data_IF_828041650902
#
_entry.id   IF_828041650902
#
_cell.length_a   1.000
_cell.length_b   1.000
_cell.length_c   1.000
_cell.angle_alpha   90.00
_cell.angle_beta   90.00
_cell.angle_gamma   90.00
#
_symmetry.space_group_name_H-M   'P 1'
#
loop_
_entity.id
_entity.type
_entity.pdbx_description
1 polymer ?
#
# COMPACT_ATOMS: atom_id res chain seq x y z
N UNK A 1 13.92 -11.76 -88.02
CA UNK A 1 15.21 -10.90 -86.95
C UNK A 1 14.08 -10.82 -85.71
N UNK A 2 15.30 -10.54 -84.22
CA UNK A 2 15.00 -10.48 -83.41
C UNK A 2 13.48 -10.49 -82.05
N UNK A 3 14.06 -12.26 -81.70
CA UNK A 3 14.14 -12.87 -80.29
C UNK A 3 12.65 -12.51 -79.77
N UNK A 4 12.63 -13.77 -79.07
CA UNK A 4 10.65 -13.82 -78.40
C UNK A 4 10.57 -13.65 -76.80
N UNK A 5 9.23 -13.82 -76.52
CA UNK A 5 8.81 -12.75 -75.10
C UNK A 5 8.86 -14.17 -74.00
N UNK A 6 9.24 -13.46 -72.85
CA UNK A 6 8.43 -14.06 -71.51
C UNK A 6 8.03 -13.17 -70.53
N UNK A 7 6.75 -12.84 -70.27
CA UNK A 7 6.32 -14.39 -69.54
C UNK A 7 4.41 -14.27 -69.40
N UNK A 8 3.42 -15.67 -69.15
CA UNK A 8 2.81 -16.00 -68.84
C UNK A 8 1.87 -15.57 -67.18
N UNK A 9 1.23 -14.65 -67.08
CA UNK A 9 -0.35 -14.56 -67.09
C UNK A 9 -0.83 -15.94 -66.21
N UNK A 10 -1.67 -15.04 -65.44
CA UNK A 10 -2.78 -15.58 -64.63
C UNK A 10 -2.87 -15.75 -63.02
N UNK A 11 -3.85 -15.91 -62.47
CA UNK A 11 -4.94 -14.73 -62.12
C UNK A 11 -5.46 -14.84 -60.27
N UNK A 12 -5.35 -14.11 -60.31
CA UNK A 12 -5.99 -14.04 -58.69
C UNK A 12 -7.10 -14.41 -58.26
N UNK A 13 -7.73 -15.23 -57.79
CA UNK A 13 -8.67 -15.01 -56.93
C UNK A 13 -8.84 -15.74 -55.20
N UNK A 14 -9.06 -15.13 -54.61
CA UNK A 14 -9.50 -15.44 -53.55
C UNK A 14 -8.58 -15.47 -52.31
N UNK A 15 -8.97 -14.32 -51.32
CA UNK A 15 -8.55 -14.63 -49.96
C UNK A 15 -9.33 -15.13 -48.86
N UNK A 16 -8.69 -16.04 -48.20
CA UNK A 16 -9.19 -16.25 -47.10
C UNK A 16 -7.84 -16.83 -45.77
N UNK A 17 -8.27 -16.44 -44.74
CA UNK A 17 -6.82 -16.45 -43.52
C UNK A 17 -7.02 -17.46 -43.23
N UNK A 18 -5.88 -18.02 -43.11
CA UNK A 18 -5.32 -19.39 -42.13
C UNK A 18 -4.10 -18.73 -41.59
N UNK A 19 -4.15 -18.80 -40.19
CA UNK A 19 -3.35 -18.07 -39.22
C UNK A 19 -2.33 -19.79 -39.27
N UNK A 20 -1.12 -19.68 -39.61
CA UNK A 20 0.00 -20.56 -39.33
C UNK A 20 1.08 -20.11 -38.50
N UNK A 21 1.46 -20.44 -37.17
CA UNK A 21 2.04 -20.09 -36.38
C UNK A 21 3.05 -20.74 -36.66
N UNK A 22 4.51 -20.28 -36.69
CA UNK A 22 5.50 -21.01 -36.75
C UNK A 22 6.02 -21.84 -35.36
N UNK A 23 6.22 -23.10 -35.40
CA UNK A 23 6.41 -23.94 -33.92
C UNK A 23 7.93 -22.89 -33.46
N UNK A 24 7.65 -22.06 -32.31
CA UNK A 24 9.12 -21.87 -31.39
C UNK A 24 9.86 -23.21 -31.56
N UNK A 25 11.25 -22.96 -31.55
CA UNK A 25 12.16 -23.88 -31.74
C UNK A 25 12.42 -24.33 -29.92
N UNK A 26 12.77 -25.79 -29.91
CA UNK A 26 12.57 -26.29 -28.43
C UNK A 26 14.22 -25.79 -28.19
N UNK A 27 14.48 -25.18 -27.02
CA UNK A 27 15.98 -25.36 -26.82
C UNK A 27 16.91 -26.31 -25.55
N UNK A 28 17.80 -26.32 -26.16
CA UNK A 28 18.90 -28.03 -26.26
C UNK A 28 18.73 -28.18 -24.93
N UNK A 29 18.62 -29.41 -24.59
CA UNK A 29 18.74 -30.49 -23.51
C UNK A 29 19.56 -30.41 -22.79
N UNK A 30 19.75 -30.20 -21.74
CA UNK A 30 21.03 -30.15 -20.42
C UNK A 30 22.02 -31.14 -20.86
N UNK A 31 23.10 -31.18 -20.31
CA UNK A 31 24.13 -32.24 -20.58
C UNK A 31 23.82 -32.95 -19.51
N UNK A 32 24.06 -34.68 -19.57
CA UNK A 32 23.68 -35.46 -17.99
C UNK A 32 24.36 -34.97 -17.02
N UNK A 33 23.93 -34.95 -16.14
CA UNK A 33 24.59 -34.49 -14.69
C UNK A 33 26.26 -35.59 -14.41
N UNK A 34 27.28 -34.70 -14.11
CA UNK A 34 28.67 -35.86 -14.20
C UNK A 34 28.35 -36.88 -13.44
N UNK A 35 28.52 -38.70 -13.55
CA UNK A 35 28.32 -39.40 -12.70
C UNK A 35 29.59 -39.34 -11.94
N UNK A 36 29.33 -38.72 -10.83
CA UNK A 36 29.93 -38.81 -9.97
C UNK A 36 30.53 -40.32 -9.25
N UNK A 37 31.86 -40.75 -9.11
CA UNK A 37 31.39 -42.13 -8.37
C UNK A 37 31.77 -42.50 -7.20
N UNK A 38 30.36 -43.64 -6.63
CA UNK A 38 29.37 -43.03 -5.68
C UNK A 38 30.55 -43.18 -4.30
N UNK A 39 31.87 -43.90 -4.06
CA UNK A 39 32.51 -43.49 -3.55
C UNK A 39 33.01 -41.93 -3.13
N UNK A 40 33.19 -41.04 -4.04
CA UNK A 40 33.26 -39.83 -3.98
C UNK A 40 31.85 -39.08 -3.55
N UNK A 41 31.16 -39.73 -4.28
CA UNK A 41 29.82 -38.48 -3.69
C UNK A 41 29.85 -38.72 -1.68
N UNK A 42 30.07 -40.02 -1.13
CA UNK A 42 30.07 -40.54 0.29
C UNK A 42 30.67 -39.36 0.53
N UNK A 43 32.19 -39.35 0.23
CA UNK A 43 33.38 -38.45 0.82
C UNK A 43 32.81 -36.85 1.03
N UNK A 44 32.49 -36.22 -0.14
CA UNK A 44 31.67 -35.41 -0.47
C UNK A 44 31.09 -34.58 0.86
N UNK A 45 29.59 -35.72 0.72
CA UNK A 45 28.72 -35.62 1.57
C UNK A 45 28.98 -36.00 3.30
N UNK A 46 30.07 -36.20 3.42
CA UNK A 46 30.55 -36.65 4.47
C UNK A 46 31.02 -35.61 5.12
N UNK A 47 32.28 -35.52 3.96
CA UNK A 47 32.98 -33.94 4.57
C UNK A 47 32.09 -32.63 4.35
N UNK A 48 30.55 -32.28 3.42
CA UNK A 48 29.19 -31.49 3.89
C UNK A 48 29.09 -31.71 5.11
N UNK A 49 28.50 -32.62 5.40
CA UNK A 49 28.12 -32.65 6.75
C UNK A 49 29.16 -32.48 7.58
N UNK A 50 30.34 -32.62 7.68
CA UNK A 50 31.40 -32.09 8.73
C UNK A 50 31.49 -30.62 8.72
N UNK A 51 31.18 -30.06 7.58
CA UNK A 51 31.19 -28.76 7.24
C UNK A 51 29.85 -27.69 7.88
N UNK A 52 28.80 -28.47 7.69
CA UNK A 52 27.18 -28.09 8.28
C UNK A 52 27.24 -28.19 9.88
N UNK A 53 27.74 -29.36 10.50
CA UNK A 53 27.98 -29.61 11.86
C UNK A 53 29.28 -28.57 12.50
N UNK A 54 30.19 -28.88 12.00
CA UNK A 54 31.32 -27.47 12.61
C UNK A 54 31.67 -26.08 12.12
N UNK A 55 30.95 -25.99 11.15
CA UNK A 55 30.63 -24.38 10.22
C UNK A 55 31.98 -24.68 9.49
N UNK A 56 31.63 -23.79 8.13
CA UNK A 56 32.75 -24.05 6.82
C UNK A 56 33.74 -22.53 7.68
N UNK A 57 35.12 -23.06 7.86
CA UNK A 57 36.06 -22.42 8.68
C UNK A 57 36.05 -20.83 8.05
N UNK A 58 35.32 -20.10 8.45
CA UNK A 58 35.83 -18.06 8.55
C UNK A 58 37.52 -18.04 9.14
N UNK A 59 38.22 -17.82 8.18
CA UNK A 59 39.93 -17.28 8.86
C UNK A 59 39.35 -16.29 9.30
N UNK A 60 39.18 -16.23 11.21
CA UNK A 60 38.59 -15.10 11.95
C UNK A 60 39.25 -15.43 13.14
N UNK A 61 39.71 -14.75 13.92
CA UNK A 61 40.61 -15.06 15.57
C UNK A 61 39.41 -15.27 16.59
N UNK A 62 38.46 -15.07 16.68
CA UNK A 62 37.84 -15.72 17.96
C UNK A 62 35.98 -15.58 17.44
N UNK A 63 35.99 -17.34 17.24
CA UNK A 63 35.58 -17.90 18.09
C UNK A 63 35.91 -19.25 18.96
N UNK A 64 35.29 -19.12 20.11
CA UNK A 64 36.04 -20.74 20.79
C UNK A 64 34.92 -21.48 20.11
N UNK A 65 35.79 -22.41 18.97
CA UNK A 65 35.47 -23.95 18.64
C UNK A 65 35.72 -24.57 19.77
N UNK A 66 35.03 -25.91 20.06
CA UNK A 66 35.39 -26.87 21.06
C UNK A 66 36.16 -27.81 19.63
N UNK A 67 37.48 -27.79 19.59
CA UNK A 67 38.74 -28.38 19.30
C UNK A 67 38.46 -30.24 19.18
N UNK A 68 37.62 -30.47 18.03
CA UNK A 68 38.16 -32.00 18.27
C UNK A 68 40.06 -32.31 17.63
N UNK A 69 39.87 -32.68 18.65
CA UNK A 69 41.35 -33.40 18.66
C UNK A 69 41.50 -34.32 17.89
N UNK A 70 42.68 -33.30 17.22
CA UNK A 70 42.96 -34.04 15.85
C UNK A 70 43.08 -35.84 16.07
N UNK A 71 42.41 -36.13 15.22
CA UNK A 71 42.30 -37.92 14.81
C UNK A 71 41.13 -38.57 15.47
N UNK A 72 39.85 -37.65 16.02
CA UNK A 72 39.06 -38.40 16.12
C UNK A 72 37.56 -37.97 14.88
N UNK A 73 37.35 -39.10 13.91
CA UNK A 73 36.51 -39.05 12.47
C UNK A 73 35.29 -38.81 13.54
N UNK A 74 34.52 -38.06 12.69
CA UNK A 74 32.64 -37.63 13.15
C UNK A 74 31.87 -39.18 13.23
N UNK A 75 32.78 -40.31 12.56
CA UNK A 75 31.85 -41.67 12.85
C UNK A 75 32.15 -41.80 14.31
N UNK A 76 33.69 -41.75 15.06
CA UNK A 76 34.07 -42.31 16.21
C UNK A 76 33.30 -41.01 17.25
N UNK A 77 32.95 -40.15 17.20
CA UNK A 77 32.19 -39.33 18.09
C UNK A 77 30.72 -39.82 17.99
N UNK A 78 29.82 -39.74 16.38
CA UNK A 78 28.85 -40.39 16.38
C UNK A 78 28.81 -41.95 17.45
N UNK A 79 29.35 -42.28 17.57
CA UNK A 79 29.53 -44.18 18.00
C UNK A 79 29.54 -43.66 19.52
N UNK A 80 30.11 -42.48 19.85
CA UNK A 80 30.45 -42.44 21.08
C UNK A 80 29.37 -41.84 21.70
N UNK A 81 28.96 -40.74 21.10
CA UNK A 81 27.29 -40.05 21.20
C UNK A 81 26.19 -41.94 21.42
N UNK A 82 26.41 -41.88 20.51
CA UNK A 82 25.32 -43.30 20.45
C UNK A 82 25.31 -44.28 21.28
N UNK A 83 26.77 -44.61 21.81
CA UNK A 83 27.11 -44.96 23.19
C UNK A 83 26.48 -44.67 24.29
N UNK A 84 26.65 -43.36 24.50
CA UNK A 84 26.02 -42.51 26.17
C UNK A 84 24.98 -42.13 25.91
N UNK A 85 24.32 -42.55 24.00
CA UNK A 85 22.43 -42.18 24.11
C UNK A 85 22.00 -43.31 24.68
N UNK A 86 22.36 -44.78 23.82
CA UNK A 86 22.46 -45.93 24.57
C UNK A 86 22.46 -46.25 25.97
N UNK A 87 23.51 -45.88 26.81
CA UNK A 87 23.63 -45.88 28.00
C UNK A 87 22.29 -45.27 29.14
N UNK A 88 22.32 -44.49 28.50
CA UNK A 88 21.08 -43.23 29.07
C UNK A 88 19.72 -43.97 28.83
N UNK A 89 19.40 -44.25 27.73
CA UNK A 89 18.05 -45.03 26.93
C UNK A 89 18.09 -46.39 27.81
N UNK A 90 18.86 -47.05 28.20
CA UNK A 90 18.86 -48.51 29.01
C UNK A 90 18.91 -48.44 30.36
N UNK A 91 19.16 -46.85 30.94
CA UNK A 91 19.23 -46.23 32.27
C UNK A 91 17.57 -46.01 32.61
N UNK A 92 16.75 -45.51 31.23
CA UNK A 92 15.23 -45.05 31.81
C UNK A 92 14.27 -46.05 31.27
N UNK A 93 13.71 -46.68 31.78
CA UNK A 93 12.37 -47.76 30.98
C UNK A 93 11.52 -46.71 30.15
N UNK A 94 11.29 -45.20 30.63
CA UNK A 94 10.11 -44.85 30.19
C UNK A 94 10.69 -44.39 28.39
N UNK A 95 12.10 -43.75 28.41
CA UNK A 95 12.48 -43.57 27.02
C UNK A 95 12.94 -44.84 26.37
N UNK A 96 13.46 -45.89 26.80
CA UNK A 96 13.18 -46.76 26.24
C UNK A 96 12.55 -47.97 25.52
N UNK A 97 11.39 -47.66 26.26
CA UNK A 97 9.84 -47.77 25.71
C UNK A 97 9.28 -46.87 24.92
N UNK A 98 9.60 -45.50 24.50
CA UNK A 98 9.27 -44.62 23.59
C UNK A 98 9.92 -44.80 22.62
N UNK A 99 11.34 -45.18 22.18
CA UNK A 99 12.20 -45.18 21.40
C UNK A 99 12.20 -46.85 20.36
N UNK A 100 11.25 -47.98 21.74
CA UNK A 100 10.66 -49.01 20.63
C UNK A 100 9.73 -49.07 20.02
N UNK A 101 9.11 -47.79 20.07
CA UNK A 101 7.74 -47.03 19.57
C UNK A 101 7.78 -45.99 19.29
N UNK A 102 9.09 -45.77 18.63
CA UNK A 102 9.36 -44.11 18.14
C UNK A 102 8.94 -44.53 16.68
N UNK A 103 8.64 -45.26 16.04
CA UNK A 103 8.48 -45.26 14.31
C UNK A 103 7.13 -45.02 14.09
N UNK A 104 5.81 -45.70 15.59
CA UNK A 104 4.88 -45.68 15.58
C UNK A 104 4.15 -44.29 15.75
N UNK A 105 5.18 -43.53 16.93
CA UNK A 105 4.65 -41.99 17.48
C UNK A 105 5.45 -41.30 16.53
N UNK A 106 6.48 -41.60 15.76
CA UNK A 106 7.27 -40.21 14.70
C UNK A 106 5.77 -39.05 14.06
N UNK A 107 4.82 -39.53 13.73
CA UNK A 107 4.02 -38.65 13.11
C UNK A 107 3.33 -37.40 14.07
N UNK A 108 3.36 -37.66 15.76
CA UNK A 108 3.28 -36.95 17.03
C UNK A 108 4.18 -36.24 17.44
N UNK A 109 5.67 -36.66 16.80
CA UNK A 109 7.07 -35.61 16.99
C UNK A 109 7.66 -34.98 16.14
N UNK A 110 7.08 -35.34 14.55
CA UNK A 110 6.89 -34.17 14.01
C UNK A 110 5.98 -33.54 13.85
N UNK A 111 5.57 -31.87 14.47
CA UNK A 111 4.81 -31.06 14.57
C UNK A 111 4.64 -30.98 12.68
N UNK A 112 3.56 -31.69 12.41
CA UNK A 112 2.93 -30.97 10.95
C UNK A 112 2.46 -29.65 10.47
N UNK A 113 2.16 -29.46 12.07
CA UNK A 113 1.18 -27.70 12.34
C UNK A 113 2.04 -26.94 12.18
N UNK A 114 3.51 -26.78 12.93
CA UNK A 114 4.83 -25.78 12.45
C UNK A 114 5.34 -25.89 11.19
N UNK A 115 5.28 -26.92 10.48
CA UNK A 115 6.24 -27.64 8.98
C UNK A 115 5.28 -27.19 8.09
N UNK A 116 3.62 -26.93 8.32
CA UNK A 116 2.83 -26.81 7.35
C UNK A 116 3.22 -25.31 6.17
N UNK A 117 3.74 -24.49 7.13
CA UNK A 117 4.51 -23.37 5.97
C UNK A 117 5.56 -23.75 5.02
N UNK A 118 6.35 -24.55 5.37
CA UNK A 118 8.31 -24.76 4.70
C UNK A 118 8.03 -25.76 3.53
N UNK A 119 7.17 -27.06 4.47
CA UNK A 119 6.89 -28.22 3.21
C UNK A 119 5.69 -27.88 2.60
N UNK A 120 5.92 -28.03 1.74
CA UNK A 120 4.56 -27.49 0.82
C UNK A 120 3.73 -29.39 0.80
N UNK A 121 3.28 -29.69 1.80
CA UNK A 121 2.85 -30.99 2.17
C UNK A 121 1.07 -30.14 1.58
N UNK A 122 0.72 -31.13 0.38
CA UNK A 122 -0.71 -31.13 0.25
C UNK A 122 -1.40 -31.32 1.33
N UNK A 123 -2.72 -30.45 1.76
CA UNK A 123 -3.45 -30.72 2.75
C UNK A 123 -3.77 -32.60 2.54
N UNK A 124 -4.08 -32.95 3.37
CA UNK A 124 -4.31 -34.53 3.60
C UNK A 124 -5.24 -34.98 3.60
N UNK A 125 -6.34 -33.89 2.63
CA UNK A 125 -7.95 -34.09 2.60
C UNK A 125 -8.21 -35.86 1.79
N UNK A 126 -7.55 -36.24 1.73
CA UNK A 126 -7.20 -37.95 0.74
C UNK A 126 -7.40 -39.15 2.29
N UNK A 127 -7.08 -38.54 3.20
CA UNK A 127 -7.11 -39.51 4.36
C UNK A 127 -7.98 -38.85 5.38
N UNK A 128 -8.69 -37.76 4.97
CA UNK A 128 -10.19 -37.76 5.93
C UNK A 128 -11.17 -38.39 5.66
N UNK A 129 -11.70 -38.92 6.98
CA UNK A 129 -13.17 -39.60 6.86
C UNK A 129 -13.92 -38.64 6.44
N UNK A 130 -15.03 -39.08 5.57
CA UNK A 130 -16.10 -38.65 5.31
C UNK A 130 -16.72 -37.72 6.33
N UNK A 131 -17.51 -38.24 7.32
CA UNK A 131 -17.48 -37.38 8.99
C UNK A 131 -16.84 -36.48 9.21
N UNK A 132 -15.10 -36.37 9.01
CA UNK A 132 -14.21 -35.35 9.54
C UNK A 132 -14.38 -34.55 8.22
N UNK A 133 -14.49 -34.46 6.92
CA UNK A 133 -14.44 -33.50 5.85
C UNK A 133 -15.62 -32.77 6.01
N UNK A 134 -17.13 -33.54 6.56
CA UNK A 134 -18.06 -33.20 6.95
C UNK A 134 -18.34 -31.73 7.95
N UNK A 135 -17.41 -32.74 9.67
CA UNK A 135 -17.20 -31.76 10.44
C UNK A 135 -16.20 -30.22 9.74
N UNK A 136 -15.27 -30.45 8.96
CA UNK A 136 -14.37 -29.19 8.50
C UNK A 136 -15.11 -28.24 7.74
N UNK A 137 -16.14 -28.73 6.92
CA UNK A 137 -16.77 -27.94 6.12
C UNK A 137 -18.04 -27.07 7.20
N UNK A 138 -18.06 -27.87 7.90
CA UNK A 138 -19.06 -27.30 8.79
C UNK A 138 -18.55 -26.06 10.03
N UNK A 139 -17.30 -26.47 10.41
CA UNK A 139 -16.31 -25.60 10.90
C UNK A 139 -15.65 -24.51 9.86
N UNK A 140 -15.54 -24.63 9.01
CA UNK A 140 -15.55 -23.59 7.62
C UNK A 140 -16.34 -23.01 7.07
N UNK A 141 -17.48 -22.88 7.39
CA UNK A 141 -18.82 -22.20 6.54
C UNK A 141 -18.82 -21.03 6.75
N UNK A 142 -18.82 -20.64 8.46
CA UNK A 142 -18.79 -19.04 8.48
C UNK A 142 -17.75 -18.31 8.04
N UNK A 143 -16.38 -19.02 7.79
CA UNK A 143 -15.45 -18.20 7.25
C UNK A 143 -15.60 -17.89 5.31
N UNK A 144 -16.09 -19.76 4.64
CA UNK A 144 -16.48 -19.67 3.25
C UNK A 144 -17.43 -18.31 2.98
N UNK A 145 -18.88 -18.38 4.09
CA UNK A 145 -20.03 -16.91 3.84
C UNK A 145 -19.53 -16.08 3.78
N UNK A 146 -18.02 -16.18 5.22
CA UNK A 146 -17.80 -14.31 5.40
C UNK A 146 -16.76 -14.02 3.80
N UNK A 147 -16.25 -14.99 3.19
CA UNK A 147 -14.81 -14.62 2.21
C UNK A 147 -16.47 -14.05 0.88
N UNK A 148 -17.26 -14.98 0.71
CA UNK A 148 -17.99 -14.72 0.24
C UNK A 148 -18.81 -13.59 0.15
N UNK A 149 -19.47 -12.66 1.15
CA UNK A 149 -19.51 -11.39 1.12
C UNK A 149 -18.83 -10.60 0.71
N UNK A 150 -17.65 -10.70 1.10
CA UNK A 150 -16.63 -9.86 0.77
C UNK A 150 -16.16 -9.48 -0.53
N UNK A 151 -15.62 -10.70 -1.16
CA UNK A 151 -15.81 -10.93 -2.48
C UNK A 151 -17.45 -10.14 -3.31
N UNK A 152 -18.23 -10.41 -2.84
CA UNK A 152 -19.55 -9.31 -3.32
C UNK A 152 -19.16 -8.26 -2.97
N UNK A 153 -18.55 -7.27 -2.07
CA UNK A 153 -18.38 -6.57 -1.73
C UNK A 153 -17.59 -5.79 -2.67
N UNK A 154 -16.26 -6.48 -2.90
CA UNK A 154 -15.28 -6.07 -3.71
C UNK A 154 -16.05 -6.53 -4.82
N UNK A 155 -16.53 -7.03 -5.73
CA UNK A 155 -17.74 -6.80 -6.86
C UNK A 155 -18.25 -5.73 -7.08
N UNK A 156 -18.75 -5.51 -6.12
CA UNK A 156 -19.66 -4.22 -5.60
C UNK A 156 -18.98 -2.88 -5.67
N UNK A 157 -17.61 -3.00 -5.35
CA UNK A 157 -17.30 -1.77 -5.23
C UNK A 157 -15.96 -1.67 -6.72
N UNK A 158 -15.73 -2.63 -7.41
CA UNK A 158 -15.18 -3.06 -8.89
C UNK A 158 -16.75 -2.57 -9.66
N UNK A 159 -18.11 -2.63 -9.89
CA UNK A 159 -19.11 -2.11 -10.79
C UNK A 159 -19.64 -0.53 -10.18
N UNK A 160 -19.11 -0.15 -8.97
CA UNK A 160 -18.77 1.63 -8.45
C UNK A 160 -17.48 2.24 -9.37
N UNK A 161 -16.63 1.58 -9.79
CA UNK A 161 -15.42 1.87 -10.09
C UNK A 161 -14.46 2.58 -8.81
N UNK A 162 -14.90 2.26 -8.27
CA UNK A 162 -14.06 2.49 -6.89
C UNK A 162 -12.63 2.16 -6.66
N UNK A 163 -12.27 0.72 -7.44
CA UNK A 163 -11.17 0.15 -8.25
C UNK A 163 -10.24 1.07 -8.68
N UNK A 164 -10.16 2.42 -9.17
CA UNK A 164 -9.71 3.58 -9.83
C UNK A 164 -7.81 3.31 -10.72
N UNK A 165 -7.39 1.98 -9.76
CA UNK A 165 -6.19 1.50 -10.41
C UNK A 165 -6.34 1.78 -12.17
N UNK A 166 -7.25 1.26 -12.91
CA UNK A 166 -6.90 1.45 -14.56
C UNK A 166 -7.12 3.02 -15.03
N UNK A 167 -7.19 4.03 -13.99
CA UNK A 167 -7.61 5.55 -14.16
C UNK A 167 -6.53 5.89 -14.20
N UNK A 168 -5.31 5.77 -13.47
CA UNK A 168 -3.99 6.86 -13.04
C UNK A 168 -3.72 7.15 -14.43
N UNK A 169 -3.67 6.77 -15.62
CA UNK A 169 -3.00 7.21 -16.91
C UNK A 169 -3.93 8.39 -17.02
N UNK A 170 -5.24 8.53 -17.16
CA UNK A 170 -6.20 9.68 -17.31
C UNK A 170 -5.94 10.70 -16.38
N UNK A 171 -5.23 10.45 -15.04
CA UNK A 171 -4.95 11.39 -14.74
C UNK A 171 -3.56 12.61 -15.12
N UNK A 172 -2.39 11.51 -15.61
CA UNK A 172 -1.55 12.60 -15.95
C UNK A 172 -1.79 13.47 -17.20
N UNK A 173 -2.77 13.40 -17.96
CA UNK A 173 -3.06 14.58 -19.17
C UNK A 173 -4.27 15.53 -18.03
N UNK A 174 -4.47 15.08 -16.95
CA UNK A 174 -5.50 16.22 -16.61
C UNK A 174 -4.54 17.12 -15.88
N UNK A 175 -3.49 16.93 -15.62
CA UNK A 175 -2.19 17.75 -15.00
C UNK A 175 -1.85 19.51 -15.82
N UNK A 176 -1.82 19.52 -16.67
CA UNK A 176 -1.54 20.54 -17.71
C UNK A 176 -2.78 21.46 -17.14
N UNK A 177 -4.17 20.72 -16.91
CA UNK A 177 -5.73 21.54 -16.94
C UNK A 177 -5.57 22.31 -15.67
N UNK A 178 -5.07 21.50 -14.50
CA UNK A 178 -4.86 21.49 -13.39
C UNK A 178 -4.11 22.48 -13.32
N UNK A 179 -2.83 22.74 -13.62
CA UNK A 179 -1.77 24.01 -13.38
C UNK A 179 -1.92 25.55 -14.55
N UNK A 180 -3.10 24.81 -15.42
CA UNK A 180 -3.67 26.23 -15.59
C UNK A 180 -4.75 27.02 -14.54
N UNK A 181 -5.68 25.77 -14.11
CA UNK A 181 -6.83 26.01 -13.38
C UNK A 181 -5.92 26.98 -11.96
N UNK A 182 -4.83 26.13 -11.53
CA UNK A 182 -3.96 26.78 -10.50
C UNK A 182 -3.73 28.48 -10.51
N UNK A 183 -3.21 28.69 -11.30
CA UNK A 183 -2.39 29.74 -12.32
C UNK A 183 -3.64 31.00 -12.16
N UNK A 184 -4.79 30.45 -12.76
CA UNK A 184 -5.92 31.18 -12.89
C UNK A 184 -6.53 31.73 -11.32
N UNK A 185 -6.57 30.64 -10.78
CA UNK A 185 -7.24 30.91 -9.42
C UNK A 185 -6.39 31.73 -8.52
N UNK A 186 -4.96 31.83 -8.51
CA UNK A 186 -4.36 32.74 -8.05
C UNK A 186 -4.25 34.13 -8.39
N UNK A 187 -4.45 34.22 -9.78
CA UNK A 187 -4.77 35.51 -10.56
C UNK A 187 -5.81 35.79 -9.91
N UNK A 188 -7.05 35.31 -10.19
CA UNK A 188 -8.23 35.86 -9.43
C UNK A 188 -8.06 35.78 -8.00
N UNK A 189 -7.43 35.05 -7.05
CA UNK A 189 -7.19 35.55 -5.73
C UNK A 189 -6.70 36.80 -5.42
N UNK A 190 -5.84 37.15 -6.18
CA UNK A 190 -5.18 38.80 -6.04
C UNK A 190 -5.64 39.90 -6.15
N UNK A 191 -6.62 39.52 -7.58
CA UNK A 191 -7.30 40.93 -7.76
C UNK A 191 -8.51 40.62 -7.09
N UNK A 192 -9.07 39.88 -6.01
CA UNK A 192 -9.84 39.89 -5.21
C UNK A 192 -9.60 40.76 -4.21
N UNK A 193 -8.35 40.21 -3.65
CA UNK A 193 -7.61 40.87 -2.37
C UNK A 193 -7.76 42.83 -2.83
N UNK A 194 -7.17 43.02 -4.03
CA UNK A 194 -7.28 44.29 -4.54
C UNK A 194 -8.13 44.87 -4.67
N UNK A 195 -9.58 44.27 -4.62
CA UNK A 195 -10.57 44.59 -4.90
C UNK A 195 -11.42 45.06 -3.70
N UNK A 196 -11.26 43.93 -2.18
CA UNK A 196 -11.82 44.34 -0.95
C UNK A 196 -11.13 45.33 -0.63
N UNK A 197 -9.12 45.57 -0.78
CA UNK A 197 -8.91 46.52 -0.18
C UNK A 197 -9.25 47.96 -0.84
N UNK A 198 -9.68 48.11 -1.94
CA UNK A 198 -9.99 49.04 -2.38
C UNK A 198 -11.15 49.58 -1.81
N UNK A 199 -12.40 48.41 -1.76
CA UNK A 199 -13.73 48.69 -1.37
C UNK A 199 -13.78 48.95 0.13
N UNK A 200 -13.44 48.69 0.94
CA UNK A 200 -12.75 48.95 2.36
C UNK A 200 -12.38 50.10 2.36
N UNK A 201 -11.31 50.43 1.80
CA UNK A 201 -10.65 51.92 1.19
C UNK A 201 -12.04 53.06 1.48
N UNK A 202 -12.48 52.74 0.21
CA UNK A 202 -13.94 53.15 -0.10
C UNK A 202 -14.96 53.15 0.97
N UNK A 203 -15.69 52.40 1.95
CA UNK A 203 -16.55 52.29 3.18
C UNK A 203 -15.83 52.98 3.79
N UNK A 204 -14.38 53.13 4.53
CA UNK A 204 -13.38 53.98 5.19
C UNK A 204 -14.10 55.49 4.92
N UNK A 205 -13.73 56.18 3.66
CA UNK A 205 -13.87 57.25 3.27
C UNK A 205 -15.36 57.51 3.01
N UNK A 206 -15.86 56.93 2.85
CA UNK A 206 -17.78 56.77 3.16
C UNK A 206 -18.10 56.82 5.04
N UNK A 207 -17.57 55.92 5.72
CA UNK A 207 -17.58 56.10 6.97
C UNK A 207 -17.13 57.41 7.39
N UNK A 208 -16.23 58.19 7.40
CA UNK A 208 -15.89 59.19 7.52
C UNK A 208 -16.81 60.48 7.23
N UNK A 209 -16.78 60.21 5.79
CA UNK A 209 -18.28 61.62 5.38
C UNK A 209 -19.49 61.78 6.22
N UNK A 210 -20.08 60.77 6.13
CA UNK A 210 -21.09 60.19 7.12
C UNK A 210 -20.98 60.88 8.26
N UNK A 211 -19.41 60.87 9.07
CA UNK A 211 -19.14 61.33 10.57
C UNK A 211 -19.35 62.89 10.17
N UNK A 212 -18.14 63.62 9.52
CA UNK A 212 -18.30 64.70 9.44
C UNK A 212 -19.48 65.56 8.71
N UNK A 213 -20.62 64.58 8.26
CA UNK A 213 -21.63 65.60 7.55
C UNK A 213 -22.58 65.69 8.88
N UNK A 214 -22.72 64.46 9.91
CA UNK A 214 -23.81 64.22 10.47
C UNK A 214 -22.86 65.28 12.10
N UNK A 215 -21.65 65.54 11.93
CA UNK A 215 -21.14 66.57 12.93
C UNK A 215 -21.86 68.00 12.40
N UNK A 216 -21.72 68.73 11.20
CA UNK A 216 -22.18 69.59 10.39
C UNK A 216 -23.87 69.40 10.52
N UNK A 217 -24.03 68.85 10.61
CA UNK A 217 -25.75 68.75 10.93
C UNK A 217 -25.71 69.15 12.28
N UNK A 218 -25.33 68.27 13.20
CA UNK A 218 -25.45 68.95 14.46
C UNK A 218 -25.05 70.43 14.88
N UNK A 219 -23.70 70.75 14.27
CA UNK A 219 -23.66 72.28 14.46
C UNK A 219 -24.85 73.39 13.63
N UNK A 220 -25.24 72.95 12.57
CA UNK A 220 -26.34 73.83 12.02
C UNK A 220 -27.57 73.93 12.73
N UNK A 221 -27.92 73.10 13.79
CA UNK A 221 -28.88 72.48 14.68
C UNK A 221 -28.50 73.34 15.69
N UNK A 222 -27.73 73.45 15.92
CA UNK A 222 -27.20 74.63 17.00
C UNK A 222 -27.18 75.82 16.94
N UNK A 223 -26.42 76.06 15.94
CA UNK A 223 -26.66 77.52 15.17
C UNK A 223 -28.02 78.02 14.99
N UNK A 224 -29.09 76.97 14.68
CA UNK A 224 -30.40 78.00 14.48
C UNK A 224 -31.02 77.67 15.57
N UNK A 225 -30.78 76.73 16.59
CA UNK A 225 -31.68 77.06 18.28
C UNK A 225 -31.06 78.54 18.71
N UNK A 226 -29.54 79.12 18.39
CA UNK A 226 -29.08 79.79 19.07
C UNK A 226 -30.06 81.15 18.44
N UNK A 227 -30.17 81.29 16.82
CA UNK A 227 -30.42 82.62 16.11
C UNK A 227 -31.97 82.34 16.65
N UNK A 228 -32.91 81.23 16.91
CA UNK A 228 -34.16 81.26 17.56
C UNK A 228 -34.57 81.74 18.60
N UNK A 229 -33.44 81.35 19.36
CA UNK A 229 -33.81 81.93 21.10
C UNK A 229 -33.68 83.54 20.81
N UNK A 230 -32.52 83.62 20.32
CA UNK A 230 -32.00 85.67 20.18
C UNK A 230 -33.45 86.10 19.24
N UNK A 231 -33.88 85.34 18.27
CA UNK A 231 -35.03 86.04 17.39
C UNK A 231 -36.16 85.96 18.39
N UNK A 232 -36.69 85.13 18.98
CA UNK A 232 -37.40 84.91 20.74
C UNK A 232 -37.15 86.13 21.38
N UNK A 233 -35.99 86.32 22.06
CA UNK A 233 -35.91 87.63 22.81
C UNK A 233 -36.12 88.76 22.12
N UNK A 234 -35.79 89.24 21.32
CA UNK A 234 -35.94 90.66 20.45
C UNK A 234 -37.78 91.03 20.61
N UNK A 235 -38.10 89.81 19.91
CA UNK A 235 -39.42 89.80 19.97
C UNK A 235 -40.22 89.79 21.29
N UNK A 236 -39.96 89.17 22.42
CA UNK A 236 -40.44 89.55 23.58
C UNK A 236 -40.01 91.27 24.26
N UNK A 237 -38.70 91.74 23.80
CA UNK A 237 -38.33 92.94 24.46
C UNK A 237 -39.43 93.52 23.41
N UNK A 238 -39.51 93.27 21.62
CA UNK A 238 -40.14 94.44 21.50
C UNK A 238 -41.51 94.43 22.21
N UNK A 239 -42.46 93.76 22.15
CA UNK A 239 -43.94 93.15 22.66
C UNK A 239 -43.87 93.95 23.78
N UNK A 240 -42.48 94.04 25.03
CA UNK A 240 -42.62 94.79 26.59
C UNK A 240 -42.54 95.98 26.32
N UNK A 241 -41.90 96.57 25.21
CA UNK A 241 -41.37 98.20 24.69
C UNK A 241 -42.82 98.52 24.42
N UNK A 242 -43.39 97.82 23.82
CA UNK A 242 -44.96 98.05 23.27
C UNK A 242 -45.91 98.15 24.49
N UNK A 243 -46.24 96.88 24.69
CA UNK A 243 -46.66 97.24 26.10
C UNK A 243 -46.62 98.24 27.31
N UNK A 244 -45.80 98.99 27.25
CA UNK A 244 -44.57 100.16 27.91
C UNK A 244 -44.64 101.25 27.56
N UNK A 245 -45.76 101.35 26.14
CA UNK A 245 -45.89 102.45 25.24
C UNK A 245 -44.93 103.73 25.07
N UNK A 246 -43.65 103.20 24.77
CA UNK A 246 -42.48 103.19 23.74
C UNK A 246 -42.46 103.46 22.71
N UNK A 247 -43.16 102.48 21.91
CA UNK A 247 -43.93 102.95 20.68
C UNK A 247 -45.59 102.75 20.45
#
# INVERSE_FOLDING_TARGET
>A
MSLSPSGSMNTIHELDFEVVEQPKAIPPTPPPPPSIPPALSLDLRLRWLETLLYGARPEGPDRKHTEVKNGETLARRAAELQHTLDDVVQSNDGLRRFMEHYDQHAQYLTPAFALSGIIPAPPTYENMSTSELEAFLTEMEPDIRAAERDLREIKTLEDKGVTGAGKLANYKDLQPRLDVLLKAHQEDAEKAATLEARISGLMDRYATRIDTLSELFVAWDDALRDAEEKARAAERDKEERKKLGYE
#
